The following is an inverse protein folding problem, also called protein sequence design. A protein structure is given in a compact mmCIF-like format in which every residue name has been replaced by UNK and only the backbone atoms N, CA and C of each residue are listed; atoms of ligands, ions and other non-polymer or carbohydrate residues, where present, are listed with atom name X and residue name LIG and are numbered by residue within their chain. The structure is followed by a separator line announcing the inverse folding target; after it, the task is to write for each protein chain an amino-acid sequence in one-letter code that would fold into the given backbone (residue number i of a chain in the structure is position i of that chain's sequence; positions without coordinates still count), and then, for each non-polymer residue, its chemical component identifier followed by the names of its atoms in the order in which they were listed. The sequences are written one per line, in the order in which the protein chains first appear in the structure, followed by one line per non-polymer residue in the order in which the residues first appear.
data_IF_651540621770
#
_entry.id   IF_651540621770
#
_cell.length_a   1.000
_cell.length_b   1.000
_cell.length_c   1.000
_cell.angle_alpha   90.00
_cell.angle_beta   90.00
_cell.angle_gamma   90.00
#
_symmetry.space_group_name_H-M   'P 1'
#
loop_
_entity.id
_entity.type
_entity.pdbx_description
1 polymer ?
#
# COMPACT_ATOMS: atom_id res chain seq x y z
N UNK A 1 -18.76 13.16 7.53
CA UNK A 1 -20.56 12.77 7.78
C UNK A 1 -20.58 11.49 6.94
N UNK A 2 -21.50 10.58 7.08
CA UNK A 2 -21.55 8.96 6.80
C UNK A 2 -22.98 9.18 5.90
N UNK A 3 -22.99 8.16 4.69
CA UNK A 3 -24.43 8.40 4.31
C UNK A 3 -25.41 7.78 4.77
N UNK A 4 -26.78 8.64 4.93
CA UNK A 4 -27.85 8.47 5.67
C UNK A 4 -28.74 7.28 4.72
N UNK A 5 -29.54 6.02 5.64
CA UNK A 5 -30.04 5.32 4.86
C UNK A 5 -31.91 5.89 4.58
N UNK A 6 -31.98 7.16 4.73
CA UNK A 6 -33.10 7.75 5.21
C UNK A 6 -33.15 8.75 4.25
N UNK A 7 -34.06 9.23 3.51
CA UNK A 7 -34.28 10.32 2.57
C UNK A 7 -34.46 10.98 3.64
N UNK A 8 -34.98 12.87 2.63
CA UNK A 8 -35.33 13.85 3.45
C UNK A 8 -36.26 14.03 4.03
N UNK A 9 -37.42 13.11 3.93
CA UNK A 9 -38.82 13.03 4.41
C UNK A 9 -38.79 11.82 5.71
N UNK A 10 -37.63 11.29 5.80
CA UNK A 10 -37.37 10.26 6.92
C UNK A 10 -38.11 8.57 6.45
N UNK A 11 -38.19 8.49 5.24
CA UNK A 11 -38.39 7.15 4.68
C UNK A 11 -37.34 6.47 4.30
N UNK A 12 -37.21 5.00 4.29
CA UNK A 12 -35.83 4.36 4.31
C UNK A 12 -35.69 4.36 2.91
N UNK A 13 -34.83 4.65 2.23
CA UNK A 13 -34.66 4.36 0.85
C UNK A 13 -33.12 4.03 0.24
N UNK A 14 -33.15 2.77 0.41
CA UNK A 14 -32.14 1.51 0.27
C UNK A 14 -31.40 1.98 -1.01
N UNK A 15 -32.47 2.20 -2.06
CA UNK A 15 -31.94 2.54 -3.45
C UNK A 15 -31.21 4.00 -3.63
N UNK A 16 -31.23 5.12 -2.62
CA UNK A 16 -30.41 5.91 -2.84
C UNK A 16 -29.13 6.17 -1.77
N UNK A 17 -29.48 5.20 -1.67
CA UNK A 17 -28.35 4.98 0.20
C UNK A 17 -27.40 3.78 -0.95
N UNK A 18 -27.49 3.19 -1.27
CA UNK A 18 -26.87 1.97 -2.05
C UNK A 18 -25.58 2.74 -3.28
N UNK A 19 -27.01 3.38 -4.15
CA UNK A 19 -25.82 4.13 -4.61
C UNK A 19 -24.88 5.24 -4.61
N UNK A 20 -25.01 6.02 -3.19
CA UNK A 20 -24.62 6.65 -2.56
C UNK A 20 -23.52 5.72 -2.44
N UNK A 21 -23.36 4.86 -1.54
CA UNK A 21 -22.54 4.20 -0.80
C UNK A 21 -21.78 3.80 -1.85
N UNK A 22 -22.20 3.21 -3.36
CA UNK A 22 -21.21 2.63 -4.26
C UNK A 22 -20.44 3.87 -4.80
N UNK A 23 -20.71 5.24 -4.70
CA UNK A 23 -19.80 6.64 -5.08
C UNK A 23 -18.98 6.90 -3.64
N UNK A 24 -19.29 6.55 -2.66
CA UNK A 24 -18.28 6.56 -1.71
C UNK A 24 -17.38 5.37 -1.39
N UNK A 25 -17.20 4.58 -2.69
CA UNK A 25 -16.57 3.39 -2.40
C UNK A 25 -15.25 3.35 -2.04
N UNK A 26 -14.62 4.09 -1.16
CA UNK A 26 -13.55 4.88 -0.62
C UNK A 26 -11.96 3.45 -1.37
N UNK A 27 -11.50 4.41 -2.16
CA UNK A 27 -10.15 4.02 -2.67
C UNK A 27 -9.03 2.60 -1.50
N UNK A 28 -9.06 1.95 -0.99
CA UNK A 28 -7.99 1.30 -0.20
C UNK A 28 -6.73 2.34 -0.51
N UNK A 29 -6.15 3.01 0.86
CA UNK A 29 -4.92 3.12 0.78
C UNK A 29 -4.13 1.71 0.57
N UNK A 30 -3.29 1.42 -0.47
CA UNK A 30 -2.07 0.23 -0.25
C UNK A 30 -0.96 0.25 -0.18
N UNK A 31 -0.10 -0.19 0.80
CA UNK A 31 1.42 0.02 1.24
C UNK A 31 2.44 -0.65 0.38
N UNK A 32 2.83 -0.24 -0.59
CA UNK A 32 3.89 -1.06 -1.94
C UNK A 32 5.27 -1.34 -1.31
N UNK A 33 5.09 -2.95 -0.77
CA UNK A 33 6.32 -3.30 -0.41
C UNK A 33 7.39 -4.22 -1.70
N UNK A 34 8.23 -3.52 -1.99
CA UNK A 34 9.19 -4.05 -2.98
C UNK A 34 10.78 -3.98 -2.42
N UNK A 35 11.86 -5.10 -3.37
CA UNK A 35 13.27 -4.31 -3.19
C UNK A 35 13.17 -2.97 -4.08
N UNK A 36 14.22 -2.10 -3.25
CA UNK A 36 14.76 -1.20 -3.49
C UNK A 36 16.27 -0.50 -3.62
N UNK A 37 17.11 -1.53 -2.80
CA UNK A 37 18.53 -1.46 -2.86
C UNK A 37 19.05 -2.75 -3.95
N UNK A 38 20.00 -2.63 -4.24
CA UNK A 38 21.07 -3.41 -5.33
C UNK A 38 21.26 -2.41 -6.75
N UNK A 39 19.90 -2.81 -7.63
CA UNK A 39 19.53 -2.67 -8.65
C UNK A 39 18.52 -1.38 -8.69
N UNK A 40 18.84 0.06 -7.99
CA UNK A 40 18.30 1.08 -8.19
C UNK A 40 17.45 1.62 -8.81
N UNK A 41 18.18 1.44 -10.25
CA UNK A 41 17.28 2.21 -10.92
C UNK A 41 15.94 1.27 -11.68
N UNK A 42 16.45 0.03 -12.07
CA UNK A 42 15.57 -0.66 -12.22
C UNK A 42 14.25 -1.78 -11.05
N UNK A 43 14.74 -1.17 -9.95
CA UNK A 43 13.99 -1.21 -8.71
C UNK A 43 12.94 -0.14 -8.66
N UNK A 44 13.44 1.28 -9.10
CA UNK A 44 12.73 2.41 -8.99
C UNK A 44 11.56 2.13 -10.42
N UNK A 45 11.98 1.86 -11.43
CA UNK A 45 10.95 1.63 -12.37
C UNK A 45 10.07 0.75 -12.31
N UNK A 46 10.20 -0.65 -11.35
CA UNK A 46 9.84 -1.73 -11.14
C UNK A 46 8.50 -0.76 -10.17
N UNK A 47 8.97 -0.24 -9.03
CA UNK A 47 8.11 0.48 -8.05
C UNK A 47 6.66 1.31 -8.80
N UNK A 48 7.92 1.74 -9.62
CA UNK A 48 6.64 2.86 -10.57
C UNK A 48 5.46 1.96 -11.07
N UNK A 49 5.78 1.10 -11.59
CA UNK A 49 5.19 0.18 -12.27
C UNK A 49 3.66 -0.65 -11.50
N UNK A 50 4.51 -0.75 -10.37
CA UNK A 50 3.50 -1.81 -9.09
C UNK A 50 2.47 -0.42 -8.64
N UNK A 51 3.12 0.86 -8.76
CA UNK A 51 1.86 1.70 -8.05
C UNK A 51 1.09 2.28 -9.41
N UNK A 52 1.35 2.15 -10.39
CA UNK A 52 0.42 2.30 -11.81
C UNK A 52 -0.47 0.94 -11.69
N UNK A 53 -0.29 -0.57 -11.48
CA UNK A 53 -1.11 -1.50 -11.15
C UNK A 53 -1.92 -1.25 -10.32
N UNK A 54 -1.47 -0.48 -8.75
CA UNK A 54 -2.09 -0.34 -7.54
C UNK A 54 -3.50 0.67 -8.24
N UNK A 55 -3.36 1.80 -9.05
CA UNK A 55 -3.94 2.17 -9.24
C UNK A 55 -5.35 1.68 -10.34
N UNK A 56 -4.83 1.06 -11.38
CA UNK A 56 -5.52 0.40 -12.06
C UNK A 56 -6.41 -0.93 -11.36
N UNK A 57 -5.70 -0.90 -10.10
CA UNK A 57 -7.23 -1.83 -9.29
C UNK A 57 -7.72 -0.91 -8.18
N UNK A 58 -8.20 0.52 -8.74
CA UNK A 58 -8.77 1.23 -7.80
C UNK A 58 -7.79 1.69 -6.51
N UNK A 59 -6.84 1.39 -5.73
CA UNK A 59 -6.29 1.46 -4.85
C UNK A 59 -5.26 2.58 -4.89
N UNK A 60 -5.14 3.06 -3.93
CA UNK A 60 -4.08 4.72 -3.64
C UNK A 60 -2.64 4.26 -3.13
N UNK A 61 -1.87 3.93 -4.15
CA UNK A 61 -0.70 3.09 -3.43
C UNK A 61 0.41 4.50 -2.72
N UNK A 62 1.18 4.00 -1.74
CA UNK A 62 1.88 4.54 -0.99
C UNK A 62 2.98 3.93 -1.28
N UNK A 63 4.30 4.70 -1.27
CA UNK A 63 5.37 3.72 -1.76
C UNK A 63 7.14 4.80 -1.09
N UNK A 64 6.44 4.29 -0.11
CA UNK A 64 7.63 5.33 0.56
C UNK A 64 9.45 4.54 0.06
N UNK A 65 9.71 4.22 -0.39
CA UNK A 65 10.88 3.87 -0.87
C UNK A 65 11.14 4.61 -2.74
N UNK A 66 10.41 5.24 -2.94
CA UNK A 66 10.43 6.29 -4.13
C UNK A 66 10.44 7.67 -3.14
N UNK A 67 9.71 7.72 -2.08
CA UNK A 67 9.00 9.32 -1.62
C UNK A 67 10.59 9.56 -0.66
N UNK A 68 10.92 9.12 0.19
CA UNK A 68 11.92 9.38 1.01
C UNK A 68 13.25 9.36 0.43
N UNK A 69 14.06 8.97 -0.90
CA UNK A 69 15.23 9.01 -1.09
C UNK A 69 15.31 9.93 -1.94
N UNK A 70 14.05 10.98 -1.72
CA UNK A 70 14.46 12.42 -2.35
C UNK A 70 14.55 13.51 -1.35
N UNK A 71 14.20 12.77 -0.15
CA UNK A 71 15.15 13.97 0.82
C UNK A 71 15.52 13.97 1.77
N UNK A 72 16.01 12.39 1.82
CA UNK A 72 16.84 11.36 3.04
C UNK A 72 18.00 10.77 2.11
N UNK A 73 18.75 10.84 2.68
CA UNK A 73 20.41 10.20 2.21
C UNK A 73 20.33 8.36 2.56
N UNK A 74 20.27 7.66 1.72
CA UNK A 74 20.08 6.37 2.12
C UNK A 74 21.72 5.66 2.78
N UNK A 75 22.94 6.08 2.06
CA UNK A 75 24.09 6.01 2.91
C UNK A 75 24.23 6.15 4.57
N UNK A 76 23.42 7.38 4.83
CA UNK A 76 23.20 7.50 6.06
C UNK A 76 22.58 6.69 7.25
N UNK A 77 23.10 5.76 8.21
CA UNK A 77 22.20 4.45 8.90
C UNK A 77 21.17 5.62 9.66
N UNK A 78 21.57 7.28 9.80
CA UNK A 78 20.71 7.60 10.65
C UNK A 78 18.90 8.05 9.82
N UNK A 79 19.63 8.26 8.91
CA UNK A 79 18.59 9.10 8.15
C UNK A 79 17.74 7.71 7.27
N UNK A 80 18.34 6.82 7.28
CA UNK A 80 17.95 5.35 6.89
C UNK A 80 16.87 4.39 8.00
N UNK A 81 17.56 4.48 9.02
CA UNK A 81 16.55 4.15 10.28
C UNK A 81 14.90 5.27 10.55
N UNK A 82 15.39 6.79 9.82
CA UNK A 82 14.03 7.81 10.14
C UNK A 82 13.08 6.78 9.21
N UNK A 83 14.07 7.01 7.60
CA UNK A 83 12.98 6.76 6.98
C UNK A 83 12.15 5.52 7.07
N UNK A 84 13.24 4.27 7.81
CA UNK A 84 12.20 2.93 7.68
C UNK A 84 11.15 2.69 9.09
N UNK A 85 11.20 3.92 10.25
CA UNK A 85 10.34 4.08 11.13
C UNK A 85 9.19 5.23 10.60
N UNK A 86 9.45 6.17 9.60
CA UNK A 86 8.41 6.74 9.02
C UNK A 86 7.55 5.76 8.07
N UNK A 87 8.10 5.20 7.04
CA UNK A 87 7.42 3.99 6.69
C UNK A 87 6.75 3.18 7.41
N UNK A 88 6.84 2.26 8.58
CA UNK A 88 6.67 1.92 9.34
C UNK A 88 5.08 2.17 10.36
N UNK A 89 5.23 3.57 10.20
CA UNK A 89 4.24 4.43 10.49
C UNK A 89 3.00 4.62 9.73
N UNK A 90 3.15 5.13 8.86
CA UNK A 90 2.54 5.18 7.35
C UNK A 90 1.87 3.91 6.62
N UNK A 91 3.00 2.69 7.39
CA UNK A 91 2.03 1.32 7.02
C UNK A 91 1.08 1.14 7.72
N UNK A 92 1.05 1.24 9.28
CA UNK A 92 -0.28 1.26 9.97
C UNK A 92 -1.43 1.97 9.83
N UNK A 93 -0.97 3.14 8.53
CA UNK A 93 -2.45 3.73 8.08
C UNK A 93 -3.27 2.89 6.70
N UNK A 94 -2.41 1.94 6.34
CA UNK A 94 -2.77 1.70 5.27
C UNK A 94 -3.83 0.45 5.11
N UNK A 95 -4.73 0.07 4.58
CA UNK A 95 -5.69 -0.65 4.12
C UNK A 95 -4.99 -2.17 3.97
N UNK A 96 -3.89 -2.70 3.60
CA UNK A 96 -3.44 -3.53 2.55
C UNK A 96 -1.83 -2.77 2.39
N UNK A 97 -0.88 -4.43 2.73
CA UNK A 97 0.01 -4.57 2.13
C UNK A 97 0.48 -5.42 1.13
N UNK A 98 1.05 -4.56 0.09
CA UNK A 98 0.76 -5.65 -1.29
C UNK A 98 3.00 -5.49 -1.24
N UNK A 99 3.20 -7.04 -1.29
CA UNK A 99 4.24 -7.14 -1.71
C UNK A 99 4.56 -7.86 -3.08
N UNK A 100 5.53 -7.14 -3.59
CA UNK A 100 6.27 -7.27 -5.18
C UNK A 100 7.50 -7.98 -5.09
N UNK A 101 7.82 -9.01 -5.90
CA UNK A 101 9.26 -9.55 -6.68
C UNK A 101 9.15 -10.99 -6.27
N UNK A 102 10.66 -11.44 -6.67
CA UNK A 102 11.09 -13.02 -6.10
C UNK A 102 11.58 -13.21 -4.91
N UNK A 103 11.83 -12.14 -4.24
CA UNK A 103 12.44 -12.26 -3.06
C UNK A 103 12.51 -11.35 -2.33
N UNK A 104 12.27 -11.78 -0.58
CA UNK A 104 12.21 -10.79 0.82
C UNK A 104 13.66 -10.30 0.77
N UNK A 105 13.41 -9.11 0.83
CA UNK A 105 15.01 -8.66 1.62
C UNK A 105 14.83 -8.01 2.97
N UNK A 106 15.57 -8.18 3.78
CA UNK A 106 15.19 -7.58 4.68
C UNK A 106 14.67 -6.21 5.15
N UNK A 107 14.73 -5.48 4.19
CA UNK A 107 13.58 -4.25 4.50
C UNK A 107 12.43 -4.25 4.90
N UNK A 108 12.19 -5.54 3.56
CA UNK A 108 10.83 -5.95 3.06
C UNK A 108 10.08 -6.54 4.28
N UNK A 109 11.29 -7.39 4.90
CA UNK A 109 10.96 -8.47 5.78
C UNK A 109 9.85 -7.33 7.42
N UNK A 110 10.89 -6.34 7.40
CA UNK A 110 10.31 -5.30 8.75
C UNK A 110 9.09 -5.05 8.43
N UNK A 111 8.68 -4.78 7.05
CA UNK A 111 7.26 -4.09 6.22
C UNK A 111 6.04 -5.14 6.79
N UNK A 112 6.79 -6.60 6.58
CA UNK A 112 5.81 -7.92 6.57
C UNK A 112 5.20 -8.06 7.78
N UNK A 113 6.26 -7.84 8.49
CA UNK A 113 6.53 -8.59 10.12
C UNK A 113 6.21 -7.24 11.11
N UNK A 114 5.74 -6.20 10.29
CA UNK A 114 4.95 -5.17 11.17
C UNK A 114 3.47 -5.12 10.56
N UNK A 115 3.38 -5.74 9.25
CA UNK A 115 2.17 -5.68 8.84
C UNK A 115 1.26 -6.88 9.50
N UNK A 116 1.89 -7.83 9.53
CA UNK A 116 1.38 -9.00 10.91
C UNK A 116 1.08 -8.76 11.73
N UNK A 117 2.13 -8.06 12.74
CA UNK A 117 1.59 -7.98 13.62
C UNK A 117 0.62 -6.89 14.01
N UNK A 118 0.06 -5.86 13.26
CA UNK A 118 -0.96 -5.05 13.27
C UNK A 118 -2.43 -5.87 12.27
N UNK A 119 -2.14 -6.61 11.85
CA UNK A 119 -3.23 -7.39 11.09
C UNK A 119 -3.69 -6.77 10.12
N UNK A 120 -2.55 -6.14 9.04
CA UNK A 120 -2.96 -5.83 8.09
C UNK A 120 -2.94 -6.64 6.70
N UNK A 121 -3.81 -6.93 6.12
CA UNK A 121 -3.75 -7.81 5.14
C UNK A 121 -2.59 -7.59 4.13
N UNK A 122 -1.79 -9.11 3.79
CA UNK A 122 -0.98 -9.18 2.53
C UNK A 122 -1.68 -9.63 2.15
N UNK A 123 -0.82 -8.97 0.53
CA UNK A 123 -1.36 -10.02 -0.68
C UNK A 123 0.65 -9.88 -2.03
N UNK A 124 0.51 -10.89 -1.78
CA UNK A 124 2.03 -11.32 -2.94
C UNK A 124 1.78 -11.00 -3.99
N UNK A 125 2.59 -10.67 -4.80
CA UNK A 125 3.06 -10.52 -6.48
C UNK A 125 4.20 -11.13 -6.65
N UNK A 126 4.40 -11.43 -7.93
CA UNK A 126 5.91 -11.46 -8.53
C UNK A 126 6.21 -10.33 -9.21
N UNK A 127 7.45 -10.16 -10.19
CA UNK A 127 7.29 -9.24 -10.50
C UNK A 127 6.63 -8.38 -11.64
N UNK A 128 5.83 -9.63 -12.52
CA UNK A 128 4.90 -9.41 -13.19
C UNK A 128 3.27 -8.79 -12.92
N UNK A 129 3.45 -8.45 -11.42
CA UNK A 129 2.21 -8.13 -10.96
C UNK A 129 1.09 -9.08 -11.06
N UNK A 130 1.29 -10.11 -11.23
CA UNK A 130 0.18 -11.47 -11.03
C UNK A 130 0.37 -11.96 -9.62
N UNK A 131 -0.62 -12.23 -8.92
CA UNK A 131 -0.85 -12.80 -7.77
C UNK A 131 -0.32 -13.64 -7.66
N UNK A 132 0.46 -13.89 -6.14
CA UNK A 132 0.98 -15.11 -5.52
C UNK A 132 0.21 -16.04 -5.06
N UNK A 133 0.31 -17.46 -4.48
CA UNK A 133 -0.49 -17.89 -3.43
C UNK A 133 -0.16 -17.64 -1.73
N UNK A 134 0.82 -16.17 -1.92
CA UNK A 134 1.77 -16.36 -0.59
C UNK A 134 3.01 -17.19 -1.22
N UNK A 135 4.23 -16.14 -0.48
CA UNK A 135 5.81 -16.54 -0.52
C UNK A 135 5.64 -17.53 0.59
N UNK A 136 6.15 -18.65 0.00
CA UNK A 136 6.66 -19.75 1.41
C UNK A 136 7.98 -19.55 1.63
#
# INVERSE_FOLDING_TARGET
MGINSYNHEGYLDLTAYEALKNIEKHRKLVFICSPFAGDIEGNTERARRYGRFAVTRNAIPIIPHLMYPQFLCEDDPEERELGISMGLVLLSKCHELWVFGSKVTSGMAVEIEKAKSINIPIRYFNTHCIPVGGMK
#
